data_IF_470073281383
#
_entry.id   IF_470073281383
#
_cell.length_a   1.000
_cell.length_b   1.000
_cell.length_c   1.000
_cell.angle_alpha   90.00
_cell.angle_beta   90.00
_cell.angle_gamma   90.00
#
_symmetry.space_group_name_H-M   'P 1'
#
loop_
_entity.id
_entity.type
_entity.pdbx_description
1 polymer ?
#
# COMPACT_ATOMS: atom_id res chain seq x y z
N UNK A 1 -57.18 5.72 -35.49
CA UNK A 1 -56.72 4.22 -34.44
C UNK A 1 -55.76 5.09 -33.90
N UNK A 2 -55.84 5.16 -32.69
CA UNK A 2 -55.27 5.41 -31.37
C UNK A 2 -54.25 4.18 -31.34
N UNK A 3 -53.16 4.86 -30.65
CA UNK A 3 -52.23 4.04 -29.66
C UNK A 3 -51.14 4.70 -29.27
N UNK A 4 -50.81 5.04 -28.03
CA UNK A 4 -49.73 4.75 -26.85
C UNK A 4 -48.26 4.97 -27.31
N UNK A 5 -47.77 6.13 -27.92
CA UNK A 5 -46.79 6.76 -25.97
C UNK A 5 -46.68 6.05 -25.01
N UNK A 6 -46.29 5.23 -24.59
CA UNK A 6 -46.15 4.99 -23.03
C UNK A 6 -44.46 3.77 -23.36
N UNK A 7 -43.51 4.82 -23.32
CA UNK A 7 -42.04 4.05 -22.96
C UNK A 7 -42.09 4.65 -21.66
N UNK A 8 -42.20 3.77 -20.12
CA UNK A 8 -41.91 4.21 -19.26
C UNK A 8 -40.81 4.44 -18.27
N UNK A 9 -40.21 5.00 -17.69
CA UNK A 9 -38.95 5.68 -17.25
C UNK A 9 -38.39 4.52 -16.53
N UNK A 10 -37.66 3.22 -16.56
CA UNK A 10 -36.67 2.55 -15.68
C UNK A 10 -35.69 2.94 -16.20
N UNK A 11 -35.09 3.86 -16.69
CA UNK A 11 -33.38 4.08 -16.70
C UNK A 11 -33.13 4.69 -15.79
N UNK A 12 -33.87 6.06 -14.77
CA UNK A 12 -33.34 7.03 -14.38
C UNK A 12 -32.46 6.31 -12.98
N UNK A 13 -33.03 5.40 -12.36
CA UNK A 13 -32.12 4.73 -11.53
C UNK A 13 -30.86 4.08 -11.35
N UNK A 14 -30.07 3.58 -12.29
CA UNK A 14 -28.92 2.65 -12.29
C UNK A 14 -27.63 3.65 -12.09
N UNK A 15 -27.80 4.85 -12.20
CA UNK A 15 -26.86 6.25 -12.51
C UNK A 15 -26.31 6.55 -11.54
N UNK A 16 -27.36 6.13 -10.02
CA UNK A 16 -26.70 6.43 -8.41
C UNK A 16 -26.14 5.94 -7.78
N UNK A 17 -25.75 4.45 -8.20
CA UNK A 17 -25.30 3.67 -7.49
C UNK A 17 -23.65 3.93 -7.23
N UNK A 18 -22.86 5.00 -8.40
CA UNK A 18 -21.51 4.93 -8.49
C UNK A 18 -20.54 5.95 -7.89
N UNK A 19 -21.31 6.33 -6.21
CA UNK A 19 -20.23 7.37 -5.70
C UNK A 19 -19.39 6.08 -5.10
N UNK A 20 -18.22 6.23 -6.08
CA UNK A 20 -16.83 4.93 -5.82
C UNK A 20 -16.35 5.44 -4.57
N UNK A 21 -15.93 4.77 -4.03
CA UNK A 21 -14.75 5.18 -2.78
C UNK A 21 -13.39 6.02 -3.15
N UNK A 22 -13.41 7.01 -3.06
CA UNK A 22 -12.21 7.95 -3.35
C UNK A 22 -11.12 6.96 -2.26
N UNK A 23 -9.93 6.38 -2.66
CA UNK A 23 -9.09 6.19 -1.70
C UNK A 23 -8.37 7.63 -1.88
N UNK A 24 -7.83 7.89 -0.15
CA UNK A 24 -7.40 9.31 0.07
C UNK A 24 -6.20 8.76 -0.40
N UNK A 25 -5.43 9.33 -0.91
CA UNK A 25 -3.70 9.18 -0.83
C UNK A 25 -3.63 9.71 0.31
N UNK A 26 -2.64 9.32 1.52
CA UNK A 26 -2.60 9.76 2.84
C UNK A 26 -1.64 10.57 2.07
N UNK A 27 -1.69 11.36 2.26
CA UNK A 27 -0.43 13.48 1.85
C UNK A 27 0.48 13.20 2.97
N UNK A 28 1.64 12.13 3.30
CA UNK A 28 2.52 12.26 3.92
C UNK A 28 3.86 11.80 3.37
N UNK A 29 4.95 11.69 4.37
CA UNK A 29 6.04 11.17 3.95
C UNK A 29 5.65 8.94 4.15
N UNK A 30 6.08 8.53 3.14
CA UNK A 30 5.70 6.61 3.52
C UNK A 30 6.14 6.53 4.48
N UNK A 31 7.37 7.04 5.12
CA UNK A 31 7.92 6.35 6.30
C UNK A 31 7.44 7.46 7.69
N UNK A 32 7.05 6.53 8.72
CA UNK A 32 6.66 7.38 9.56
C UNK A 32 8.24 7.69 10.55
N UNK A 33 8.35 8.33 11.84
CA UNK A 33 9.95 8.44 12.14
C UNK A 33 10.00 7.10 13.23
N UNK A 34 8.96 6.66 13.69
CA UNK A 34 9.07 4.94 13.98
C UNK A 34 9.30 3.91 13.08
N UNK A 35 9.04 3.89 11.70
CA UNK A 35 9.70 2.81 11.07
C UNK A 35 10.81 3.43 10.77
N UNK A 36 11.18 4.64 10.62
CA UNK A 36 12.66 5.17 9.93
C UNK A 36 13.86 4.34 10.93
N UNK A 37 13.25 4.79 12.16
CA UNK A 37 14.21 3.86 13.64
C UNK A 37 14.16 2.48 13.37
N UNK A 38 13.38 2.15 13.54
CA UNK A 38 13.22 0.38 13.36
C UNK A 38 13.81 -0.02 12.55
N UNK A 39 13.72 0.31 11.11
CA UNK A 39 14.40 0.45 9.74
C UNK A 39 15.85 0.53 10.18
N UNK A 40 16.54 1.45 10.50
CA UNK A 40 17.82 1.82 10.63
C UNK A 40 18.40 0.72 11.99
N UNK A 41 17.87 0.55 12.46
CA UNK A 41 18.10 -0.67 13.57
C UNK A 41 18.40 -2.02 13.09
N UNK A 42 17.61 -2.67 12.34
CA UNK A 42 17.21 -3.47 11.28
C UNK A 42 18.78 -3.60 10.09
N UNK A 43 19.35 -2.94 9.80
CA UNK A 43 20.32 -2.22 9.23
C UNK A 43 21.94 -2.16 9.86
N UNK A 44 21.42 -2.30 11.05
CA UNK A 44 22.93 -2.00 12.22
C UNK A 44 23.24 -3.77 12.73
N UNK A 45 23.15 -4.19 11.73
CA UNK A 45 23.47 -6.12 12.46
C UNK A 45 22.85 -6.41 13.83
N UNK A 46 22.42 -5.39 14.72
CA UNK A 46 22.00 -6.08 15.98
C UNK A 46 20.74 -6.99 15.67
N UNK A 47 20.37 -8.00 16.87
CA UNK A 47 19.48 -9.21 16.90
C UNK A 47 17.85 -8.04 16.60
N UNK A 48 17.16 -8.37 15.63
CA UNK A 48 16.05 -7.28 15.47
C UNK A 48 15.26 -8.52 16.28
N UNK A 49 14.19 -6.96 16.78
CA UNK A 49 12.60 -7.34 17.81
C UNK A 49 11.78 -7.61 17.04
N UNK A 50 10.75 -8.25 17.20
CA UNK A 50 9.05 -8.70 16.57
C UNK A 50 8.76 -7.23 16.05
N UNK A 51 8.69 -5.85 17.33
CA UNK A 51 8.25 -5.25 16.81
C UNK A 51 8.88 -3.96 15.57
N UNK A 52 10.39 -4.28 15.24
CA UNK A 52 10.90 -3.79 13.95
C UNK A 52 10.62 -4.91 12.78
N UNK A 53 10.22 -5.37 12.78
CA UNK A 53 9.94 -6.78 11.89
C UNK A 53 8.38 -6.34 11.56
N UNK A 54 7.90 -5.78 12.83
CA UNK A 54 6.27 -5.37 12.26
C UNK A 54 6.58 -3.99 11.46
N UNK A 55 7.09 -3.15 12.17
CA UNK A 55 7.78 -2.00 11.30
C UNK A 55 8.43 -2.28 9.50
N UNK A 56 8.78 -3.14 9.63
CA UNK A 56 9.09 -3.69 8.37
C UNK A 56 8.33 -3.85 7.39
N UNK A 57 7.32 -4.74 8.11
CA UNK A 57 6.07 -5.67 7.12
C UNK A 57 5.09 -4.42 6.78
N UNK A 58 5.16 -3.23 7.45
CA UNK A 58 4.35 -1.96 7.40
C UNK A 58 4.94 -1.52 6.05
N UNK A 59 5.81 -1.32 6.43
CA UNK A 59 6.95 -0.24 5.13
C UNK A 59 6.84 -1.22 3.76
N UNK A 60 6.90 -2.43 3.80
CA UNK A 60 6.38 -3.30 2.69
C UNK A 60 5.24 -2.88 2.15
N UNK A 61 3.81 -3.68 2.73
CA UNK A 61 2.59 -2.98 2.84
C UNK A 61 2.36 -1.47 1.95
N UNK A 62 3.38 -0.51 2.62
CA UNK A 62 2.88 0.70 2.29
C UNK A 62 3.49 0.90 0.85
N UNK A 63 4.60 -0.04 0.55
CA UNK A 63 5.24 -0.15 -1.34
C UNK A 63 4.31 -1.11 -1.95
N UNK A 64 3.63 -1.52 -1.57
CA UNK A 64 2.29 -2.49 -2.66
C UNK A 64 2.80 -3.92 -2.68
N UNK A 65 3.97 -4.30 -1.27
CA UNK A 65 3.75 -5.80 -1.19
C UNK A 65 2.52 -6.23 -0.37
N UNK A 66 2.32 -7.13 -1.24
CA UNK A 66 0.58 -8.09 -0.48
C UNK A 66 0.76 -9.44 -1.62
N UNK A 67 1.77 -10.39 -0.26
CA UNK A 67 1.35 -11.72 -0.69
C UNK A 67 0.46 -12.42 -0.72
N UNK A 68 0.40 -13.08 -1.32
CA UNK A 68 -0.55 -14.47 -2.06
C UNK A 68 -0.61 -14.91 -0.77
N UNK A 69 -2.31 -15.26 -1.01
CA UNK A 69 -2.65 -16.25 0.46
C UNK A 69 -2.70 -17.67 -0.15
N UNK A 70 -1.88 -18.09 -0.87
CA UNK A 70 -2.21 -19.69 -1.54
C UNK A 70 -0.25 -19.74 -2.11
N UNK A 71 0.08 -21.04 -1.93
CA UNK A 71 1.78 -21.26 -1.91
C UNK A 71 2.13 -21.09 -3.66
N UNK A 72 1.26 -20.69 -4.43
CA UNK A 72 1.28 -20.60 -5.74
C UNK A 72 1.20 -19.33 -6.65
N UNK A 73 2.31 -18.52 -5.98
CA UNK A 73 2.18 -17.40 -6.17
C UNK A 73 3.70 -16.83 -7.23
N UNK A 74 2.48 -16.58 -8.63
CA UNK A 74 3.82 -16.31 -9.64
C UNK A 74 5.04 -15.47 -9.77
N UNK A 75 4.48 -14.96 -8.98
CA UNK A 75 5.46 -13.13 -8.91
C UNK A 75 6.54 -12.99 -7.77
N UNK A 76 6.55 -14.49 -6.62
CA UNK A 76 7.18 -13.79 -5.47
C UNK A 76 8.31 -15.02 -5.63
N UNK A 77 9.35 -14.21 -5.70
CA UNK A 77 9.80 -14.00 -4.51
C UNK A 77 10.39 -11.80 -5.56
N UNK A 78 9.38 -11.53 -6.60
CA UNK A 78 9.79 -10.21 -7.55
C UNK A 78 8.67 -9.27 -6.69
N UNK A 79 7.88 -9.58 -6.48
CA UNK A 79 7.05 -8.82 -6.05
C UNK A 79 7.96 -8.00 -4.47
N UNK A 80 8.03 -8.89 -3.40
CA UNK A 80 8.85 -8.80 -2.32
C UNK A 80 9.98 -7.70 -3.08
N UNK A 81 10.75 -8.15 -3.45
CA UNK A 81 12.04 -7.29 -3.96
C UNK A 81 11.86 -5.89 -4.59
N UNK A 82 11.12 -6.07 -5.41
CA UNK A 82 10.11 -4.28 -5.86
C UNK A 82 9.89 -3.31 -4.34
N UNK A 83 9.12 -3.85 -3.72
CA UNK A 83 8.63 -3.18 -2.47
C UNK A 83 9.61 -2.64 -1.86
N UNK A 84 10.62 -4.04 -1.57
CA UNK A 84 12.00 -3.74 -0.94
C UNK A 84 12.91 -2.15 -1.45
N UNK A 85 12.94 -2.40 -2.87
CA UNK A 85 13.65 -1.18 -3.31
C UNK A 85 12.80 0.38 -3.10
N UNK A 86 11.60 0.22 -3.13
CA UNK A 86 10.76 1.33 -2.86
C UNK A 86 11.32 1.44 -1.29
N UNK A 87 10.82 0.91 -0.67
CA UNK A 87 11.32 0.79 1.23
C UNK A 87 12.91 1.41 1.64
N UNK A 88 14.14 1.23 0.69
CA UNK A 88 15.28 1.28 0.53
C UNK A 88 15.30 2.83 0.35
N UNK A 89 14.92 2.95 -0.96
CA UNK A 89 14.72 4.07 -1.24
C UNK A 89 13.94 5.79 -0.46
N UNK A 90 13.09 5.42 0.08
CA UNK A 90 12.43 6.33 1.01
C UNK A 90 12.70 6.41 2.49
N UNK A 91 13.69 5.30 2.83
CA UNK A 91 14.84 5.25 4.09
C UNK A 91 15.85 6.54 3.76
N UNK A 92 16.52 6.34 2.53
CA UNK A 92 17.69 7.03 2.12
C UNK A 92 16.73 8.27 1.86
N UNK A 93 15.98 8.64 1.15
CA UNK A 93 15.60 10.15 0.72
C UNK A 93 14.85 11.08 2.14
N UNK A 94 13.83 9.96 3.14
CA UNK A 94 13.66 10.54 4.29
C UNK A 94 14.07 10.49 5.79
N UNK A 95 14.44 9.27 5.99
CA UNK A 95 14.81 8.61 7.13
C UNK A 95 16.45 9.15 7.21
N UNK A 96 17.28 10.43 6.72
CA UNK A 96 18.35 10.94 6.97
C UNK A 96 18.97 11.08 8.30
N UNK A 97 18.42 11.36 9.51
CA UNK A 97 18.55 11.70 10.57
C UNK A 97 18.47 10.38 11.10
N UNK A 98 18.66 9.24 10.60
CA UNK A 98 18.31 8.06 11.38
C UNK A 98 19.50 6.74 10.62
N UNK A 99 20.26 7.03 9.61
CA UNK A 99 21.12 6.84 8.86
C UNK A 99 22.25 5.99 9.69
N UNK A 100 22.38 5.01 9.69
CA UNK A 100 23.54 4.26 10.82
C UNK A 100 25.17 4.66 10.00
N UNK A 101 26.05 5.16 11.25
CA UNK A 101 27.48 5.55 10.69
C UNK A 101 28.20 4.59 10.01
#
# INVERSE_FOLDING_TARGET
>A
MENLTRTRPTLTVLVLLLAGCAVVPQSGPPLSPTECRDLAALRSNAPPTMAQHHSELAALRKAGYDPSPWYDDPYYPEDLQAAQRLVDYWFETECQQFQPW
#
